data_IF_618959571835
#
_entry.id   IF_618959571835
#
_cell.length_a   1.000
_cell.length_b   1.000
_cell.length_c   1.000
_cell.angle_alpha   90.00
_cell.angle_beta   90.00
_cell.angle_gamma   90.00
#
_symmetry.space_group_name_H-M   'P 1'
#
loop_
_entity.id
_entity.type
_entity.pdbx_description
1 polymer ?
#
# COMPACT_ATOMS: atom_id res chain seq x y z
N UNK A 1 26.36 -16.75 5.36
CA UNK A 1 25.45 -15.46 4.76
C UNK A 1 25.63 -15.32 3.57
N UNK A 2 24.43 -15.62 2.59
CA UNK A 2 25.32 -14.85 1.09
C UNK A 2 24.38 -13.67 1.39
N UNK A 3 25.72 -12.52 0.77
CA UNK A 3 24.69 -11.30 0.65
C UNK A 3 24.66 -11.07 -0.59
N UNK A 4 23.16 -11.41 -0.70
CA UNK A 4 22.27 -11.00 -1.89
C UNK A 4 23.00 -9.84 -2.14
N UNK A 5 23.86 -9.78 -3.14
CA UNK A 5 23.75 -8.00 -4.18
C UNK A 5 22.52 -7.77 -4.48
N UNK A 6 21.78 -6.99 -3.65
CA UNK A 6 20.64 -6.43 -4.05
C UNK A 6 21.35 -5.31 -4.41
N UNK A 7 20.98 -5.01 -6.10
CA UNK A 7 20.99 -4.04 -7.13
C UNK A 7 20.53 -2.67 -6.39
N UNK A 8 21.30 -1.55 -6.10
CA UNK A 8 21.23 -0.45 -5.80
C UNK A 8 19.71 0.12 -6.53
N UNK A 9 18.74 0.51 -5.30
CA UNK A 9 17.45 0.74 -6.16
C UNK A 9 18.17 2.50 -6.76
N UNK A 10 17.35 2.77 -7.66
CA UNK A 10 17.27 3.92 -8.46
C UNK A 10 16.27 4.82 -8.82
N UNK A 11 16.19 5.91 -8.81
CA UNK A 11 14.80 6.64 -9.25
C UNK A 11 13.84 6.17 -10.67
N UNK A 12 14.61 5.24 -11.82
CA UNK A 12 14.16 4.67 -12.86
C UNK A 12 13.08 3.31 -12.17
N UNK A 13 13.62 2.59 -10.85
CA UNK A 13 12.98 1.75 -10.38
C UNK A 13 12.47 1.54 -9.34
N UNK A 14 12.27 3.09 -8.52
CA UNK A 14 11.29 3.19 -7.81
C UNK A 14 9.99 2.88 -7.87
N UNK A 15 9.17 2.67 -6.79
CA UNK A 15 7.70 2.17 -7.14
C UNK A 15 6.85 2.42 -5.43
N UNK A 16 5.63 2.16 -5.65
CA UNK A 16 5.35 2.68 -3.87
C UNK A 16 5.46 1.84 -3.10
N UNK A 17 5.50 0.40 -3.56
CA UNK A 17 6.09 -0.81 -2.50
C UNK A 17 7.76 -0.77 -2.52
N UNK A 18 8.51 -0.32 -3.15
CA UNK A 18 9.99 -0.31 -2.84
C UNK A 18 10.59 0.81 -2.04
N UNK A 19 9.73 2.14 -2.12
CA UNK A 19 10.54 3.13 -1.74
C UNK A 19 10.53 3.08 0.01
N UNK A 20 9.35 2.59 0.32
CA UNK A 20 9.58 1.73 1.80
C UNK A 20 10.94 1.08 2.38
N UNK A 21 11.81 0.89 1.27
CA UNK A 21 12.89 0.32 1.95
C UNK A 21 14.22 1.11 1.72
N UNK A 22 14.21 2.44 1.61
CA UNK A 22 14.57 3.93 1.86
C UNK A 22 14.65 4.02 2.95
N UNK A 23 15.84 4.95 3.00
CA UNK A 23 16.23 6.15 3.86
C UNK A 23 16.08 7.11 3.44
N UNK A 24 16.35 8.71 4.23
CA UNK A 24 15.68 9.97 3.95
C UNK A 24 17.62 10.52 2.95
N UNK A 25 18.30 9.57 3.50
CA UNK A 25 19.51 10.09 2.95
C UNK A 25 19.97 8.91 1.30
N UNK A 26 19.21 8.26 1.43
CA UNK A 26 18.98 7.72 -0.39
C UNK A 26 18.61 8.43 -1.32
N UNK A 27 17.07 9.17 -0.57
CA UNK A 27 16.12 9.84 -1.63
C UNK A 27 16.84 10.91 -1.99
N UNK A 28 17.69 11.60 -0.93
CA UNK A 28 19.14 12.72 -1.68
C UNK A 28 19.90 12.27 -2.45
N UNK A 29 20.33 11.21 -2.41
CA UNK A 29 21.37 10.70 -3.06
C UNK A 29 21.03 10.30 -4.71
N UNK A 30 19.46 10.10 -4.23
CA UNK A 30 19.01 9.27 -5.73
C UNK A 30 18.21 10.39 -6.59
N UNK A 31 17.97 11.93 -6.21
CA UNK A 31 17.93 12.94 -6.88
C UNK A 31 18.54 14.01 -7.42
N UNK A 32 19.79 13.92 -6.68
CA UNK A 32 21.54 14.42 -6.80
C UNK A 32 21.61 13.96 -8.18
N UNK A 33 21.87 12.15 -8.27
CA UNK A 33 21.88 11.56 -9.36
C UNK A 33 21.08 11.40 -10.74
N UNK A 34 19.62 11.76 -10.32
CA UNK A 34 18.74 12.26 -11.72
C UNK A 34 18.97 13.20 -12.17
N UNK A 35 20.04 14.29 -11.54
CA UNK A 35 20.28 15.83 -11.72
C UNK A 35 20.78 15.49 -13.43
N UNK A 36 22.01 14.71 -13.86
CA UNK A 36 22.11 14.44 -14.68
C UNK A 36 21.51 12.97 -16.24
N UNK A 37 20.43 12.88 -15.92
CA UNK A 37 19.15 11.94 -16.48
C UNK A 37 17.85 13.20 -17.12
N UNK A 38 18.16 13.44 -18.55
CA UNK A 38 17.24 13.54 -19.12
C UNK A 38 15.84 13.28 -18.75
N UNK A 39 15.92 12.16 -18.94
CA UNK A 39 14.18 11.05 -18.83
C UNK A 39 13.65 11.63 -17.53
N UNK A 40 14.70 11.41 -16.35
CA UNK A 40 14.07 11.80 -15.09
C UNK A 40 13.63 12.74 -14.15
N UNK A 41 14.30 13.91 -15.45
CA UNK A 41 13.80 15.14 -15.36
C UNK A 41 11.85 15.39 -15.61
N UNK A 42 12.07 15.11 -16.90
CA UNK A 42 10.87 15.12 -17.39
C UNK A 42 10.08 14.32 -16.46
N UNK A 43 10.50 13.53 -15.52
CA UNK A 43 9.30 12.65 -14.88
C UNK A 43 9.44 12.64 -13.19
N UNK A 44 10.00 14.07 -12.86
CA UNK A 44 10.66 14.48 -11.51
C UNK A 44 8.76 13.91 -10.33
N UNK A 45 8.05 14.84 -11.30
CA UNK A 45 6.95 14.91 -10.26
C UNK A 45 6.06 13.80 -9.92
N UNK A 46 6.45 12.56 -10.61
CA UNK A 46 5.87 11.38 -10.61
C UNK A 46 6.94 10.15 -9.47
N UNK A 47 8.22 10.49 -9.79
CA UNK A 47 9.14 9.97 -8.59
C UNK A 47 9.16 11.10 -7.13
N UNK A 48 8.72 11.84 -7.65
CA UNK A 48 8.06 12.97 -6.24
C UNK A 48 6.85 12.23 -4.98
N UNK A 49 5.84 12.10 -6.04
CA UNK A 49 4.81 11.60 -5.83
C UNK A 49 5.15 9.64 -5.13
N UNK A 50 5.80 9.07 -5.79
CA UNK A 50 6.18 7.73 -5.14
C UNK A 50 7.03 8.13 -3.67
N UNK A 51 8.15 9.27 -3.75
CA UNK A 51 8.84 9.33 -2.75
C UNK A 51 7.31 10.13 -0.89
N UNK A 52 6.57 10.57 -1.42
CA UNK A 52 5.85 11.47 -0.87
C UNK A 52 4.20 10.05 -0.20
N UNK A 53 4.53 9.06 -0.83
CA UNK A 53 3.86 7.79 -0.20
C UNK A 53 4.36 7.19 0.78
N UNK A 54 5.51 7.38 1.34
CA UNK A 54 6.33 6.57 2.36
C UNK A 54 7.00 7.89 2.75
N UNK A 55 7.33 8.67 2.57
CA UNK A 55 8.18 10.01 3.43
C UNK A 55 6.92 11.77 3.36
N UNK A 56 6.99 11.53 4.75
CA UNK A 56 6.88 13.71 4.45
C UNK A 56 7.86 14.13 3.80
N UNK A 57 7.58 14.93 2.76
CA UNK A 57 8.51 15.96 1.96
C UNK A 57 7.49 17.41 2.39
N UNK A 58 8.75 18.27 2.96
CA UNK A 58 7.92 19.78 3.16
C UNK A 58 9.08 20.71 2.69
N UNK A 59 8.67 21.63 2.27
CA UNK A 59 9.39 22.84 0.99
C UNK A 59 10.09 23.36 2.20
N UNK A 60 11.29 23.22 2.39
CA UNK A 60 11.36 25.03 3.61
C UNK A 60 12.12 26.22 2.18
N UNK A 61 10.94 27.23 2.53
CA UNK A 61 10.73 28.32 2.07
C UNK A 61 12.30 29.36 2.39
N UNK A 62 12.56 29.55 3.41
CA UNK A 62 13.61 30.04 3.98
C UNK A 62 14.69 29.74 4.61
N UNK A 63 16.15 29.79 3.88
CA UNK A 63 17.27 29.41 4.07
C UNK A 63 17.88 29.83 5.43
N UNK A 64 17.36 29.13 6.77
CA UNK A 64 17.80 29.83 8.06
C UNK A 64 18.62 28.65 8.88
N UNK A 65 19.87 29.25 9.48
CA UNK A 65 19.87 27.82 9.82
C UNK A 65 19.08 27.37 11.64
N UNK A 66 18.40 28.72 12.06
CA UNK A 66 17.18 28.64 12.81
C UNK A 66 16.01 27.28 12.06
N UNK A 67 15.49 27.68 11.54
CA UNK A 67 14.37 26.79 10.81
C UNK A 67 15.46 25.71 10.57
N UNK A 68 16.33 25.33 10.01
CA UNK A 68 16.72 24.05 9.69
C UNK A 68 16.72 23.61 10.97
N UNK A 69 17.69 23.73 11.98
CA UNK A 69 17.20 23.14 13.30
C UNK A 69 15.83 22.82 13.73
N UNK A 70 15.28 23.46 13.73
CA UNK A 70 13.81 23.13 13.88
C UNK A 70 13.30 21.97 13.45
N UNK A 71 13.13 21.95 11.73
CA UNK A 71 13.34 20.56 11.18
C UNK A 71 13.85 19.46 11.51
N UNK A 72 15.30 19.70 11.74
CA UNK A 72 16.07 18.11 12.36
C UNK A 72 15.44 17.94 13.77
N UNK A 73 15.24 18.88 14.84
CA UNK A 73 14.76 18.84 16.15
C UNK A 73 13.20 17.61 15.83
N UNK A 74 12.39 18.07 14.71
CA UNK A 74 11.77 16.97 14.54
C UNK A 74 11.61 16.13 13.76
N UNK A 75 12.78 15.32 13.32
CA UNK A 75 13.04 14.28 13.03
C UNK A 75 13.45 14.29 11.55
N UNK A 76 13.17 15.49 10.51
CA UNK A 76 13.07 15.46 9.40
C UNK A 76 14.87 15.45 9.08
N UNK A 77 15.45 14.68 7.89
CA UNK A 77 16.45 15.09 7.07
C UNK A 77 16.55 16.18 5.95
N UNK A 78 17.12 17.33 6.47
CA UNK A 78 17.45 18.31 5.20
C UNK A 78 18.29 18.36 4.25
N UNK A 79 17.92 18.68 2.93
CA UNK A 79 18.99 18.69 2.10
C UNK A 79 18.12 19.45 0.48
N UNK A 80 19.50 19.62 -0.04
CA UNK A 80 18.80 20.50 -1.34
C UNK A 80 18.44 19.95 -2.73
N UNK A 81 17.01 19.91 -3.30
CA UNK A 81 17.07 19.34 -4.34
C UNK A 81 16.98 20.11 -5.32
N UNK A 82 17.62 19.71 -6.70
CA UNK A 82 17.41 20.11 -7.79
C UNK A 82 16.63 19.88 -8.74
N UNK A 83 15.45 20.92 -8.74
CA UNK A 83 14.51 20.14 -9.59
C UNK A 83 14.30 20.40 -11.07
N UNK A 84 15.08 21.39 -11.41
CA UNK A 84 15.67 22.29 -12.85
C UNK A 84 16.87 22.98 -12.90
N UNK A 85 17.59 23.38 -13.71
CA UNK A 85 18.77 23.90 -14.08
C UNK A 85 18.99 25.30 -13.20
N UNK A 86 17.50 25.68 -12.91
CA UNK A 86 17.84 27.09 -11.79
C UNK A 86 16.71 26.91 -10.72
N UNK A 87 15.97 25.68 -10.95
CA UNK A 87 15.22 25.63 -9.55
C UNK A 87 15.96 24.43 -8.46
N UNK A 88 16.42 25.12 -7.36
CA UNK A 88 16.98 24.49 -6.03
C UNK A 88 15.90 24.71 -5.16
N UNK A 89 15.40 23.51 -4.72
CA UNK A 89 14.40 23.53 -3.51
C UNK A 89 15.18 23.17 -2.36
N UNK A 90 15.06 23.95 -1.17
CA UNK A 90 15.84 23.48 0.27
C UNK A 90 14.34 22.62 0.45
N UNK A 91 14.64 21.14 1.12
CA UNK A 91 13.58 20.10 1.25
C UNK A 91 13.76 19.97 2.45
N UNK A 92 12.62 19.59 3.36
CA UNK A 92 12.88 18.45 4.37
C UNK A 92 12.15 16.89 4.36
N UNK A 93 12.76 15.72 4.58
CA UNK A 93 12.51 14.47 4.42
C UNK A 93 12.74 13.96 5.75
N UNK A 94 11.29 13.19 5.92
CA UNK A 94 10.84 12.29 7.13
C UNK A 94 10.20 10.84 6.51
N UNK A 95 10.86 9.48 6.83
CA UNK A 95 10.26 8.48 6.89
C UNK A 95 8.77 8.34 7.55
N UNK A 96 7.78 8.37 6.92
CA UNK A 96 6.30 8.08 7.89
C UNK A 96 6.22 6.48 8.78
N UNK A 97 6.37 7.35 10.00
CA UNK A 97 6.15 6.29 11.27
C UNK A 97 4.56 5.67 10.84
N UNK A 98 4.70 4.42 10.76
CA UNK A 98 3.49 3.29 11.25
C UNK A 98 3.32 3.17 12.67
N UNK A 99 1.90 4.13 12.65
CA UNK A 99 1.28 4.12 14.20
C UNK A 99 0.11 3.16 14.45
N UNK A 100 -0.56 3.49 13.96
CA UNK A 100 -1.97 2.89 13.50
C UNK A 100 -1.88 2.10 12.39
N UNK A 101 -3.25 1.12 13.32
CA UNK A 101 -3.59 -0.14 11.91
C UNK A 101 -4.20 0.49 10.62
N UNK A 102 -4.51 1.61 11.02
CA UNK A 102 -4.76 2.72 9.79
C UNK A 102 -4.16 3.36 8.84
N UNK A 103 -2.15 2.63 9.28
CA UNK A 103 -1.08 3.21 8.22
C UNK A 103 -0.89 2.16 7.44
N UNK A 104 -1.41 1.14 8.33
CA UNK A 104 -1.35 -0.28 7.25
C UNK A 104 -1.95 -0.44 5.91
N UNK A 105 -0.96 -0.77 4.88
CA UNK A 105 -0.74 -0.77 3.69
C UNK A 105 -0.31 -2.04 2.74
N UNK A 106 -1.06 -2.21 1.73
CA UNK A 106 -0.09 -3.64 1.54
C UNK A 106 0.94 -3.19 0.51
N UNK A 107 1.66 -2.17 0.74
CA UNK A 107 2.69 -1.58 0.00
C UNK A 107 3.50 -1.37 1.13
N UNK A 108 3.14 -1.32 2.98
CA UNK A 108 4.41 -1.05 3.57
C UNK A 108 4.20 -1.99 4.58
N UNK A 109 3.60 -3.17 4.63
CA UNK A 109 2.88 -3.94 5.31
C UNK A 109 4.12 -5.33 5.80
N UNK A 110 5.03 -5.24 4.34
CA UNK A 110 6.26 -6.10 4.54
C UNK A 110 7.28 -5.04 5.17
N UNK A 111 7.22 -4.06 5.03
CA UNK A 111 8.37 -3.05 5.47
C UNK A 111 8.73 -3.13 6.98
N UNK A 112 7.23 -3.34 7.86
CA UNK A 112 7.77 -3.79 9.39
C UNK A 112 8.35 -5.00 10.01
N UNK A 113 8.65 -5.20 11.00
CA UNK A 113 8.83 -6.40 11.47
C UNK A 113 7.09 -6.52 12.58
N UNK A 114 7.64 -8.04 12.70
CA UNK A 114 6.35 -9.10 13.39
C UNK A 114 6.01 -8.17 14.74
N UNK A 115 7.07 -7.55 15.74
CA UNK A 115 7.26 -6.81 16.80
C UNK A 115 6.49 -5.64 16.26
N UNK A 116 6.73 -4.86 15.57
CA UNK A 116 6.34 -3.84 15.11
C UNK A 116 4.87 -4.12 14.79
N UNK A 117 4.54 -4.42 14.03
CA UNK A 117 2.79 -5.20 14.15
C UNK A 117 1.94 -5.13 15.19
N UNK A 118 3.15 -5.70 16.34
CA UNK A 118 1.93 -6.16 17.48
C UNK A 118 2.06 -4.90 18.23
N UNK A 119 2.92 -4.22 18.11
CA UNK A 119 2.96 -2.99 18.65
C UNK A 119 1.80 -1.87 18.00
N UNK A 120 1.80 -2.05 16.81
CA UNK A 120 0.52 -0.96 16.28
C UNK A 120 -1.02 -1.64 16.46
N UNK A 121 -0.81 -3.17 16.42
CA UNK A 121 -2.33 -4.22 17.11
C UNK A 121 -2.86 -3.29 18.91
N UNK A 122 -1.59 -3.46 19.18
CA UNK A 122 -1.85 -3.42 20.78
C UNK A 122 -2.49 -1.97 21.38
N UNK A 123 -1.90 -0.86 20.27
CA UNK A 123 -2.42 0.31 20.24
C UNK A 123 -3.64 0.85 20.13
N UNK A 124 -4.01 -0.28 18.86
CA UNK A 124 -5.78 0.03 18.65
C UNK A 124 -6.49 -0.42 19.73
N UNK A 125 -6.53 0.21 20.83
CA UNK A 125 -7.43 0.27 22.24
C UNK A 125 -7.56 -1.23 22.33
N UNK A 126 -6.29 -2.11 22.66
CA UNK A 126 -6.60 -3.20 22.95
C UNK A 126 -7.91 -4.69 22.98
N UNK A 127 -8.43 -3.89 21.67
CA UNK A 127 -9.35 -4.56 21.05
C UNK A 127 -9.67 -6.30 20.57
N UNK A 128 -8.04 -6.60 19.98
CA UNK A 128 -7.67 -7.25 19.92
C UNK A 128 -7.90 -8.03 18.20
N UNK A 129 -7.86 -8.84 17.69
CA UNK A 129 -7.91 -9.19 16.28
C UNK A 129 -9.21 -8.66 15.33
N UNK A 130 -10.51 -9.73 16.49
CA UNK A 130 -11.79 -8.89 15.47
C UNK A 130 -12.15 -7.85 15.78
N UNK A 131 -11.23 -6.74 16.60
CA UNK A 131 -11.65 -5.87 16.96
C UNK A 131 -11.30 -4.86 15.40
N UNK A 132 -10.21 -5.50 14.42
CA UNK A 132 -9.86 -5.11 13.48
C UNK A 132 -10.92 -5.34 11.98
N UNK A 133 -10.69 -3.92 10.82
CA UNK A 133 -12.13 -4.55 9.77
C UNK A 133 -11.09 -5.60 9.37
N UNK A 134 -12.12 -6.19 8.21
CA UNK A 134 -11.74 -7.26 7.64
C UNK A 134 -10.76 -7.07 6.50
N UNK A 135 -10.50 -5.39 5.75
CA UNK A 135 -10.32 -4.93 5.39
C UNK A 135 -8.28 -4.77 5.58
N UNK A 136 -8.23 -4.85 7.02
CA UNK A 136 -6.83 -4.30 8.06
C UNK A 136 -6.72 -6.10 8.36
N UNK A 137 -7.53 -6.72 8.35
CA UNK A 137 -7.12 -8.25 8.58
C UNK A 137 -6.38 -8.68 7.25
N UNK A 138 -6.55 -8.08 6.44
CA UNK A 138 -6.67 -9.25 4.42
C UNK A 138 -5.42 -8.48 4.53
N UNK A 139 -4.92 -6.64 4.85
CA UNK A 139 -3.12 -6.31 4.72
C UNK A 139 -2.40 -7.07 5.58
N UNK A 140 -2.44 -7.12 6.36
CA UNK A 140 -2.21 -7.76 7.68
C UNK A 140 -1.68 -9.47 7.36
N UNK A 141 -2.53 -9.86 6.61
CA UNK A 141 -2.58 -11.24 6.40
C UNK A 141 -1.66 -11.80 5.24
N UNK A 142 -1.77 -10.40 4.19
CA UNK A 142 -0.85 -10.37 2.98
C UNK A 142 0.13 -10.11 3.36
N UNK A 143 0.82 -9.66 4.31
CA UNK A 143 2.34 -9.70 4.48
C UNK A 143 2.75 -11.02 5.47
N UNK A 144 1.89 -11.05 6.77
CA UNK A 144 2.01 -12.24 7.81
C UNK A 144 1.14 -13.27 7.84
N UNK A 145 1.74 -14.22 8.33
CA UNK A 145 1.19 -15.24 8.98
C UNK A 145 0.41 -14.92 10.24
N UNK A 146 -0.57 -15.00 10.31
CA UNK A 146 -1.14 -14.57 11.62
C UNK A 146 -1.95 -16.05 11.99
N UNK A 147 -1.78 -16.53 13.90
CA UNK A 147 -2.90 -17.19 14.39
C UNK A 147 -3.48 -16.22 15.47
N UNK A 148 -4.31 -16.88 16.03
CA UNK A 148 -5.20 -15.80 17.10
C UNK A 148 -5.70 -17.44 17.72
N UNK A 149 -5.66 -17.15 19.40
CA UNK A 149 -6.22 -18.42 20.09
C UNK A 149 -6.31 -17.15 21.23
N UNK A 150 -7.65 -17.55 22.36
CA UNK A 150 -8.11 -16.85 23.29
C UNK A 150 -8.37 -18.82 24.56
N UNK A 151 -7.36 -18.37 25.12
CA UNK A 151 -7.37 -19.63 26.81
C UNK A 151 -7.41 -18.68 28.05
N UNK A 152 -7.77 -19.50 28.67
CA UNK A 152 -7.58 -19.20 30.36
C UNK A 152 -5.62 -19.23 30.02
N UNK A 153 -5.05 -18.41 31.33
CA UNK A 153 -3.87 -17.70 31.33
C UNK A 153 -3.04 -19.53 31.48
N UNK A 154 -3.27 -20.11 32.20
CA UNK A 154 -2.66 -21.34 33.08
C UNK A 154 -2.40 -22.36 31.40
N UNK A 155 -3.34 -22.26 30.82
CA UNK A 155 -3.65 -23.18 29.50
C UNK A 155 -2.39 -22.96 28.51
N UNK A 156 -2.82 -20.95 28.34
CA UNK A 156 -1.74 -20.91 27.18
C UNK A 156 -0.33 -21.39 27.56
N UNK A 157 -0.19 -20.83 28.72
CA UNK A 157 1.75 -21.15 28.95
C UNK A 157 1.97 -22.38 29.42
N UNK A 158 0.49 -23.18 29.28
CA UNK A 158 1.53 -24.77 29.71
C UNK A 158 2.85 -25.21 29.05
N UNK A 159 3.59 -25.68 29.58
CA UNK A 159 5.04 -26.08 29.23
C UNK A 159 4.53 -27.00 28.18
N UNK A 160 5.52 -26.82 27.06
CA UNK A 160 5.40 -27.86 25.77
C UNK A 160 3.98 -27.47 25.00
N UNK A 161 3.73 -26.76 25.59
CA UNK A 161 1.89 -26.29 24.58
C UNK A 161 2.13 -25.33 23.30
N UNK A 162 1.22 -24.87 23.04
CA UNK A 162 1.06 -24.06 21.40
C UNK A 162 1.89 -22.77 21.42
N UNK A 163 1.87 -22.30 22.62
CA UNK A 163 2.81 -20.94 22.91
C UNK A 163 4.38 -20.99 22.85
N UNK A 164 4.73 -21.89 23.50
CA UNK A 164 6.04 -22.44 23.47
C UNK A 164 6.40 -22.53 21.89
N UNK A 165 5.87 -23.67 21.55
CA UNK A 165 5.73 -24.15 19.96
C UNK A 165 6.09 -22.88 18.35
N UNK A 166 4.85 -21.94 18.96
CA UNK A 166 4.90 -20.78 18.03
C UNK A 166 6.13 -20.16 18.33
N UNK A 167 6.45 -19.33 19.25
CA UNK A 167 7.38 -18.90 19.71
C UNK A 167 9.19 -19.57 19.52
N UNK A 168 8.77 -20.53 19.25
CA UNK A 168 10.23 -21.30 18.86
C UNK A 168 10.50 -21.71 17.52
N UNK A 169 9.23 -21.11 16.44
CA UNK A 169 8.77 -21.46 15.05
C UNK A 169 9.13 -19.75 14.91
N UNK A 170 9.42 -19.08 15.63
CA UNK A 170 9.82 -17.78 15.42
C UNK A 170 8.70 -16.49 15.06
N UNK A 171 7.38 -16.86 15.70
CA UNK A 171 6.58 -15.96 15.52
C UNK A 171 6.78 -15.03 16.56
N UNK A 172 6.63 -13.75 16.74
CA UNK A 172 6.22 -13.02 17.52
C UNK A 172 4.02 -12.69 18.35
N UNK A 173 4.61 -12.48 19.37
CA UNK A 173 3.00 -12.66 20.41
C UNK A 173 3.05 -11.26 21.44
N UNK A 174 1.13 -11.28 20.75
CA UNK A 174 0.66 -10.17 21.80
C UNK A 174 -0.49 -10.74 22.43
N UNK A 175 -0.24 -10.39 23.92
CA UNK A 175 -0.91 -11.25 24.81
C UNK A 175 -2.21 -9.49 25.19
N UNK A 176 -2.99 -10.03 25.14
CA UNK A 176 -4.26 -8.71 25.13
C UNK A 176 -5.42 -9.16 26.78
N UNK A 177 -5.03 -9.23 27.76
CA UNK A 177 -6.46 -9.69 28.73
C UNK A 177 -7.63 -9.73 28.51
N UNK A 178 -8.43 -10.07 28.35
CA UNK A 178 -9.84 -10.38 28.27
C UNK A 178 -10.50 -10.62 29.50
N UNK A 179 -10.74 -10.15 30.41
CA UNK A 179 -10.89 -10.88 31.99
C UNK A 179 -10.10 -11.97 32.53
N UNK A 180 -11.17 -13.39 32.60
CA UNK A 180 -10.28 -14.57 32.88
C UNK A 180 -9.23 -15.29 31.62
N UNK A 181 -10.28 -14.71 30.43
CA UNK A 181 -9.15 -15.36 29.16
C UNK A 181 -7.83 -14.15 29.17
N UNK A 182 -6.70 -14.78 27.86
CA UNK A 182 -5.84 -14.16 27.18
C UNK A 182 -6.52 -14.18 25.70
N UNK A 183 -6.64 -13.35 25.45
CA UNK A 183 -6.08 -12.97 23.58
C UNK A 183 -5.04 -13.17 23.18
N UNK A 184 -4.27 -14.43 22.27
CA UNK A 184 -2.98 -14.15 22.07
C UNK A 184 -2.56 -13.84 20.41
N UNK A 185 -2.47 -13.43 19.96
CA UNK A 185 -2.49 -13.19 18.63
C UNK A 185 -0.49 -13.33 18.29
N UNK A 186 -0.36 -14.23 17.25
CA UNK A 186 0.81 -14.81 16.65
C UNK A 186 0.79 -14.39 15.63
N UNK A 187 1.83 -13.94 15.15
CA UNK A 187 2.24 -12.91 13.98
C UNK A 187 3.20 -13.45 13.40
N UNK A 188 4.14 -14.14 12.13
CA UNK A 188 5.45 -14.31 11.62
C UNK A 188 5.42 -13.71 9.79
N UNK A 189 6.48 -12.75 10.01
CA UNK A 189 6.62 -12.77 8.38
C UNK A 189 6.95 -13.38 7.94
N UNK A 190 5.51 -13.39 6.58
CA UNK A 190 5.62 -14.10 5.25
C UNK A 190 7.28 -14.10 4.65
N UNK A 191 7.80 -15.13 4.07
CA UNK A 191 9.36 -15.23 3.13
C UNK A 191 8.45 -14.68 1.84
N UNK A 192 9.10 -13.97 1.71
CA UNK A 192 9.20 -13.14 -0.09
C UNK A 192 9.10 -14.51 -0.94
N UNK A 193 8.03 -14.45 -1.30
CA UNK A 193 8.19 -15.19 -3.13
C UNK A 193 8.56 -14.34 -4.15
N UNK A 194 9.90 -15.24 -4.21
CA UNK A 194 10.48 -15.12 -5.56
C UNK A 194 9.74 -15.38 -6.40
N UNK A 195 9.00 -13.90 -7.56
CA UNK A 195 8.34 -14.21 -8.77
C UNK A 195 9.40 -14.78 -9.45
N UNK A 196 8.74 -16.12 -10.11
CA UNK A 196 9.88 -16.81 -10.94
C UNK A 196 9.95 -16.21 -12.20
N UNK A 197 11.27 -16.10 -12.43
CA UNK A 197 11.67 -14.75 -12.98
C UNK A 197 11.65 -15.85 -14.41
N UNK A 198 10.51 -14.99 -15.39
CA UNK A 198 9.76 -15.89 -16.75
C UNK A 198 11.47 -15.26 -17.61
N UNK A 199 12.58 -16.20 -17.74
CA UNK A 199 13.65 -16.27 -18.67
C UNK A 199 12.54 -15.63 -19.88
N UNK A 200 12.47 -14.98 -20.43
CA UNK A 200 12.45 -14.28 -21.60
C UNK A 200 13.69 -15.21 -22.34
N UNK A 201 13.66 -16.04 -22.99
CA UNK A 201 14.79 -16.53 -24.20
C UNK A 201 14.60 -15.46 -25.43
N UNK A 202 15.75 -14.87 -24.87
CA UNK A 202 16.25 -14.24 -26.27
C UNK A 202 16.20 -14.85 -27.41
N UNK A 203 15.09 -15.42 -27.85
CA UNK A 203 14.99 -16.07 -29.33
C UNK A 203 15.78 -15.19 -30.27
N UNK A 204 16.84 -14.62 -30.04
CA UNK A 204 17.65 -14.53 -31.06
C UNK A 204 17.63 -15.56 -32.41
N UNK A 205 16.39 -15.22 -33.10
CA UNK A 205 16.32 -15.65 -34.34
C UNK A 205 16.72 -14.77 -35.54
N UNK A 206 18.15 -15.01 -36.18
CA UNK A 206 18.54 -13.87 -37.18
C UNK A 206 17.45 -14.65 -38.18
N UNK A 207 17.06 -13.52 -38.22
CA UNK A 207 15.91 -13.79 -39.71
C UNK A 207 17.33 -12.92 -40.53
N UNK A 208 18.47 -14.04 -41.12
CA UNK A 208 18.86 -14.07 -42.61
C UNK A 208 17.70 -13.74 -43.57
N UNK A 209 17.41 -12.29 -44.17
CA UNK A 209 17.13 -12.04 -45.11
C UNK A 209 17.54 -12.90 -46.52
N UNK A 210 16.70 -14.25 -46.98
CA UNK A 210 16.35 -14.80 -48.14
C UNK A 210 15.30 -14.92 -48.69
N UNK A 211 14.84 -14.31 -49.55
CA UNK A 211 14.10 -14.60 -51.33
C UNK A 211 12.94 -15.58 -50.63
N UNK A 212 12.00 -14.83 -51.47
CA UNK A 212 11.18 -15.62 -51.87
C UNK A 212 10.24 -17.07 -51.47
N UNK A 213 9.35 -17.15 -50.90
CA UNK A 213 8.03 -18.20 -51.31
C UNK A 213 7.08 -17.06 -50.65
N UNK A 214 6.52 -17.08 -52.20
CA UNK A 214 4.70 -17.04 -52.66
C UNK A 214 4.38 -18.65 -52.04
N UNK A 215 4.09 -18.68 -50.46
CA UNK A 215 2.94 -19.46 -50.37
C UNK A 215 1.82 -19.40 -49.66
N UNK A 216 0.84 -19.37 -49.92
CA UNK A 216 -0.14 -19.63 -49.50
C UNK A 216 -0.58 -19.16 -47.32
N UNK A 217 -1.23 -18.10 -47.62
CA UNK A 217 -2.04 -17.58 -46.23
C UNK A 217 -3.41 -18.23 -46.18
N UNK A 218 -3.99 -19.20 -45.71
CA UNK A 218 -5.03 -19.41 -45.29
C UNK A 218 -6.10 -18.39 -45.42
N UNK A 219 -7.01 -18.14 -46.85
CA UNK A 219 -8.64 -17.56 -46.51
C UNK A 219 -8.91 -17.65 -45.50
N UNK A 220 -8.91 -16.16 -44.68
CA UNK A 220 -9.89 -16.09 -43.77
C UNK A 220 -11.13 -16.17 -43.96
N UNK A 221 -12.02 -16.71 -43.99
CA UNK A 221 -13.34 -16.77 -44.27
C UNK A 221 -14.04 -15.57 -43.87
N UNK A 222 -14.54 -14.86 -44.54
CA UNK A 222 -15.46 -13.48 -44.50
C UNK A 222 -16.59 -13.67 -43.56
N UNK A 223 -17.54 -14.79 -43.34
CA UNK A 223 -18.29 -15.19 -43.04
C UNK A 223 -19.09 -14.60 -41.98
N UNK A 224 -18.76 -13.52 -41.00
CA UNK A 224 -19.00 -13.33 -40.03
C UNK A 224 -19.29 -11.80 -39.91
N UNK A 225 -19.19 -10.99 -41.29
CA UNK A 225 -19.40 -9.54 -41.29
C UNK A 225 -21.52 -9.33 -41.77
N UNK A 226 -21.81 -9.53 -41.00
CA UNK A 226 -23.42 -9.61 -41.24
C UNK A 226 -23.59 -7.87 -40.98
N UNK A 227 -24.09 -7.23 -42.00
CA UNK A 227 -24.33 -5.79 -41.78
C UNK A 227 -25.40 -5.06 -41.48
N UNK A 228 -26.91 -6.33 -40.79
CA UNK A 228 -27.80 -5.87 -40.40
C UNK A 228 -27.55 -6.43 -39.09
N UNK A 229 -26.98 -6.16 -37.94
CA UNK A 229 -27.10 -6.39 -36.60
C UNK A 229 -26.59 -4.84 -36.01
N UNK A 230 -27.46 -3.72 -36.85
CA UNK A 230 -27.55 -2.04 -36.04
C UNK A 230 -28.46 -2.62 -34.86
N UNK A 231 -27.85 -3.74 -33.67
CA UNK A 231 -28.20 -3.20 -32.37
C UNK A 231 -27.91 -1.66 -31.80
N UNK A 232 -29.11 -1.16 -31.98
CA UNK A 232 -29.67 -0.14 -31.80
C UNK A 232 -29.69 0.34 -30.17
N UNK A 233 -28.12 0.48 -29.68
CA UNK A 233 -28.42 0.43 -28.42
C UNK A 233 -27.99 2.03 -28.22
N UNK A 234 -29.59 2.13 -28.09
CA UNK A 234 -29.88 3.70 -27.19
C UNK A 234 -29.25 3.79 -25.77
N UNK A 235 -27.88 4.38 -25.79
CA UNK A 235 -27.41 4.99 -24.93
C UNK A 235 -28.06 5.66 -23.66
N UNK A 236 -28.92 6.42 -24.52
CA UNK A 236 -30.09 7.53 -23.65
C UNK A 236 -31.43 6.70 -22.82
N UNK A 237 -31.69 5.75 -23.23
CA UNK A 237 -32.40 5.13 -22.83
C UNK A 237 -31.85 4.04 -21.37
N UNK A 238 -30.77 3.81 -21.24
CA UNK A 238 -30.13 3.08 -20.58
C UNK A 238 -29.37 4.13 -19.15
N UNK A 239 -29.36 5.23 -19.61
CA UNK A 239 -29.69 6.32 -18.40
C UNK A 239 -30.99 6.81 -17.84
N UNK A 240 -31.83 6.85 -18.49
CA UNK A 240 -32.84 7.64 -18.62
C UNK A 240 -33.85 6.17 -17.09
N UNK A 241 -33.69 4.90 -17.01
CA UNK A 241 -33.79 3.75 -16.48
C UNK A 241 -32.89 3.79 -15.13
N UNK A 242 -32.11 3.80 -15.17
CA UNK A 242 -31.08 4.05 -14.15
C UNK A 242 -31.36 5.49 -12.97
N UNK A 243 -32.13 6.58 -13.53
CA UNK A 243 -32.25 7.58 -12.43
C UNK A 243 -33.65 6.97 -12.59
N UNK A 244 -34.86 6.47 -13.06
CA UNK A 244 -36.19 6.03 -12.61
C UNK A 244 -35.71 6.00 -11.45
N UNK A 245 -35.52 4.68 -10.98
CA UNK A 245 -35.26 3.34 -9.85
C UNK A 245 -34.25 3.87 -8.62
N UNK A 246 -33.97 5.00 -8.85
CA UNK A 246 -33.52 6.11 -7.63
C UNK A 246 -34.37 7.08 -6.90
N UNK A 247 -35.45 7.48 -7.72
CA UNK A 247 -36.48 8.96 -6.77
C UNK A 247 -37.55 8.14 -7.17
N UNK A 248 -38.36 7.24 -7.10
CA UNK A 248 -39.90 6.72 -6.59
C UNK A 248 -39.96 6.54 -4.81
N UNK A 249 -39.09 6.88 -4.08
CA UNK A 249 -38.99 7.29 -2.59
C UNK A 249 -39.82 8.87 -2.47
N UNK A 250 -40.89 9.02 -2.57
CA UNK A 250 -42.14 10.28 -2.49
C UNK A 250 -41.60 11.02 -1.61
N UNK A 251 -41.30 11.64 -1.46
CA UNK A 251 -40.85 12.49 -0.21
C UNK A 251 -41.73 13.74 0.79
N UNK A 252 -43.24 13.03 -0.41
CA UNK A 252 -44.17 13.54 0.93
C UNK A 252 -44.62 12.16 1.93
N UNK A 253 -43.94 11.21 2.25
CA UNK A 253 -44.14 9.87 2.74
C UNK A 253 -43.26 9.70 4.11
N UNK A 254 -42.38 10.81 3.97
CA UNK A 254 -41.69 11.12 5.27
C UNK A 254 -42.35 12.35 5.99
N UNK A 255 -43.56 12.35 6.81
CA UNK A 255 -44.70 12.43 7.40
C UNK A 255 -43.23 12.88 8.86
N UNK A 256 -42.26 13.69 9.06
CA UNK A 256 -41.38 14.25 10.09
C UNK A 256 -42.53 15.38 10.95
N UNK A 257 -43.77 14.69 11.49
CA UNK A 257 -44.25 15.65 12.27
C UNK A 257 -43.52 15.56 13.74
N UNK A 258 -42.51 17.18 13.96
CA UNK A 258 -42.20 17.50 14.87
C UNK A 258 -42.71 17.95 16.20
N UNK A 259 -43.42 16.64 16.48
CA UNK A 259 -44.60 16.95 17.79
C UNK A 259 -43.99 16.09 18.69
N UNK A 260 -42.95 15.30 18.95
CA UNK A 260 -42.71 14.52 20.02
C UNK A 260 -41.24 15.21 20.74
N UNK A 261 -41.40 16.10 21.16
CA UNK A 261 -40.58 16.78 22.66
C UNK A 261 -41.38 16.80 23.11
N UNK A 262 -41.58 16.07 24.19
CA UNK A 262 -42.31 16.08 25.50
C UNK A 262 -41.24 16.43 26.25
N UNK A 263 -41.16 17.91 27.08
CA UNK A 263 -40.64 18.36 28.17
C UNK A 263 -40.73 17.37 29.61
N UNK A 264 -39.98 16.90 29.92
CA UNK A 264 -40.10 16.03 31.23
C UNK A 264 -38.59 17.27 31.79
N UNK A 265 -39.33 18.16 32.20
CA UNK A 265 -38.95 18.90 33.50
C UNK A 265 -39.62 18.00 34.34
N UNK A 266 -39.36 17.32 35.33
CA UNK A 266 -39.36 17.63 37.00
C UNK A 266 -38.49 16.24 37.97
N UNK A 267 -38.01 17.11 38.46
CA UNK A 267 -37.37 16.26 39.41
C UNK A 267 -35.80 15.74 39.49
#
# INVERSE_FOLDING_TARGET
>A
MKDINKKALTLKTLNKSNVWELQENDIFRMLDAAEKDADIKDNIRHYIDIIKSAFDVEEIKVDRPEIIKKYEDRGFKTGTIKIDENLKMLTAIKKRAIMRVTDLTYENIRHISAAKLMEVIDRNFGGGWDSLSQSIQDIIQSGFDISTTTLPKDRLHKPGGMYEKKVADGFDVLEIPKGVWIEAIFAKLKPEVEKPRVKLEDNNNNFDADEDSDEDLPEIDDKYNDPDDEDDYDEDKLTEESYRTTIEENPEDLDLTADDVADDDDY
#
